data_IF_599133442318
#
_entry.id   IF_599133442318
#
_cell.length_a   1.000
_cell.length_b   1.000
_cell.length_c   1.000
_cell.angle_alpha   90.00
_cell.angle_beta   90.00
_cell.angle_gamma   90.00
#
_symmetry.space_group_name_H-M   'P 1'
#
loop_
_entity.id
_entity.type
_entity.pdbx_description
1 polymer ?
#
# COMPACT_ATOMS: atom_id res chain seq x y z
N UNK A 1 -5.11 -3.84 -46.72
CA UNK A 1 -5.35 -4.24 -45.35
C UNK A 1 -5.64 -3.66 -44.35
N UNK A 2 -6.60 -3.64 -44.02
CA UNK A 2 -7.24 -2.51 -42.82
C UNK A 2 -6.60 -3.30 -41.35
N UNK A 3 -5.73 -2.08 -41.24
CA UNK A 3 -5.12 -2.60 -40.13
C UNK A 3 -6.08 -2.20 -38.93
N UNK A 4 -6.38 -3.70 -37.76
CA UNK A 4 -7.11 -3.98 -36.79
C UNK A 4 -6.66 -2.77 -35.80
N UNK A 5 -7.23 -1.68 -35.37
CA UNK A 5 -6.87 -0.70 -34.93
C UNK A 5 -7.44 -1.98 -33.09
N UNK A 6 -6.06 -2.82 -32.30
CA UNK A 6 -6.46 -2.72 -31.45
C UNK A 6 -6.55 -1.66 -30.25
N UNK A 7 -7.99 -1.67 -29.51
CA UNK A 7 -8.53 -0.95 -28.52
C UNK A 7 -7.60 -0.75 -27.45
N UNK A 8 -7.05 0.47 -27.02
CA UNK A 8 -6.42 0.70 -25.76
C UNK A 8 -6.90 -0.27 -24.58
N UNK A 9 -8.32 -0.07 -24.92
CA UNK A 9 -9.19 -1.03 -23.74
C UNK A 9 -8.84 -2.64 -23.27
N UNK A 10 -8.60 -3.11 -24.79
CA UNK A 10 -8.12 -4.58 -25.02
C UNK A 10 -6.55 -4.58 -24.44
N UNK A 11 -5.89 -3.97 -25.04
CA UNK A 11 -4.46 -4.28 -24.02
C UNK A 11 -4.38 -4.10 -22.98
N UNK A 12 -5.29 -3.19 -22.26
CA UNK A 12 -5.44 -2.63 -20.93
C UNK A 12 -5.70 -3.86 -20.47
N UNK A 13 -6.31 -4.45 -20.17
CA UNK A 13 -7.43 -6.01 -19.82
C UNK A 13 -5.98 -6.98 -20.25
N UNK A 14 -5.64 -7.18 -21.59
CA UNK A 14 -4.68 -8.43 -21.57
C UNK A 14 -3.22 -7.84 -20.55
N UNK A 15 -3.12 -6.82 -20.16
CA UNK A 15 -1.62 -6.51 -18.78
C UNK A 15 -2.04 -7.38 -17.64
N UNK A 16 -3.50 -6.72 -17.80
CA UNK A 16 -4.49 -7.05 -16.11
C UNK A 16 -4.28 -8.33 -16.12
N UNK A 17 -4.72 -9.49 -16.96
CA UNK A 17 -5.10 -10.55 -17.20
C UNK A 17 -3.57 -11.60 -16.50
N UNK A 18 -2.86 -10.61 -17.22
CA UNK A 18 -1.01 -11.15 -17.36
C UNK A 18 -0.87 -11.24 -15.81
N UNK A 19 -0.88 -10.11 -15.46
CA UNK A 19 -0.35 -9.72 -13.67
C UNK A 19 -1.39 -10.49 -12.74
N UNK A 20 -2.28 -10.78 -13.00
CA UNK A 20 -3.40 -11.60 -12.27
C UNK A 20 -2.83 -13.10 -12.22
N UNK A 21 -1.99 -14.13 -13.26
CA UNK A 21 -2.02 -14.70 -13.50
C UNK A 21 -0.32 -14.83 -12.65
N UNK A 22 0.29 -14.15 -12.69
CA UNK A 22 1.79 -14.05 -12.24
C UNK A 22 1.58 -13.93 -11.07
N UNK A 23 1.20 -12.82 -10.62
CA UNK A 23 0.35 -12.88 -8.95
C UNK A 23 0.37 -14.48 -8.32
N UNK A 24 -0.76 -15.24 -9.23
CA UNK A 24 -1.09 -16.45 -8.22
C UNK A 24 0.09 -17.66 -8.81
N UNK A 25 0.47 -17.41 -9.71
CA UNK A 25 2.19 -18.48 -9.65
C UNK A 25 3.36 -18.09 -8.39
N UNK A 26 3.44 -16.38 -8.07
CA UNK A 26 4.61 -16.07 -7.32
C UNK A 26 3.58 -16.02 -5.99
N UNK A 27 2.50 -16.61 -5.61
CA UNK A 27 2.14 -16.69 -3.98
C UNK A 27 1.57 -15.59 -3.87
N UNK A 28 0.80 -14.55 -4.36
CA UNK A 28 1.00 -13.27 -3.89
C UNK A 28 -0.89 -12.86 -3.98
N UNK A 29 -1.56 -12.31 -3.10
CA UNK A 29 -2.53 -12.64 -2.72
C UNK A 29 -3.59 -11.40 -3.85
N UNK A 30 -3.14 -10.24 -4.66
CA UNK A 30 -3.29 -10.09 -5.69
C UNK A 30 -2.32 -9.26 -6.57
N UNK A 31 -2.28 -8.76 -8.16
CA UNK A 31 -1.72 -8.44 -8.75
C UNK A 31 -1.02 -6.74 -8.43
N UNK A 32 -1.58 -5.93 -7.37
CA UNK A 32 -1.12 -5.11 -7.05
C UNK A 32 0.29 -4.96 -6.11
N UNK A 33 1.05 -5.94 -5.92
CA UNK A 33 2.42 -6.31 -5.55
C UNK A 33 3.14 -5.62 -6.90
N UNK A 34 3.22 -5.89 -7.96
CA UNK A 34 3.72 -5.37 -9.16
C UNK A 34 4.11 -3.73 -8.76
N UNK A 35 3.12 -3.05 -9.12
CA UNK A 35 3.23 -1.97 -8.47
C UNK A 35 4.43 -1.54 -7.37
N UNK A 36 4.40 -2.15 -6.46
CA UNK A 36 4.98 -1.98 -5.11
C UNK A 36 6.55 -2.69 -5.42
N UNK A 37 6.64 -3.76 -6.55
CA UNK A 37 8.09 -4.15 -7.01
C UNK A 37 8.46 -3.19 -8.07
N UNK A 38 8.17 -2.65 -8.89
CA UNK A 38 8.05 -1.53 -9.84
C UNK A 38 8.87 -0.26 -9.05
N UNK A 39 8.06 0.10 -8.28
CA UNK A 39 8.69 1.49 -6.90
C UNK A 39 10.09 1.10 -6.39
N UNK A 40 10.02 0.09 -6.01
CA UNK A 40 11.18 -0.18 -4.91
C UNK A 40 12.49 -0.85 -6.31
N UNK A 41 12.36 -1.26 -7.40
CA UNK A 41 13.03 -1.30 -8.51
C UNK A 41 13.73 -0.27 -8.89
N UNK A 42 12.35 0.80 -9.04
CA UNK A 42 13.57 2.11 -9.54
C UNK A 42 14.06 3.01 -8.36
N UNK A 43 13.32 2.96 -7.21
CA UNK A 43 13.74 3.79 -6.02
C UNK A 43 14.59 3.61 -5.10
N UNK A 44 15.11 2.04 -4.67
CA UNK A 44 15.46 1.10 -3.86
C UNK A 44 14.82 1.52 -2.48
N UNK A 45 13.24 1.91 -2.17
CA UNK A 45 13.01 2.33 -0.70
C UNK A 45 12.38 1.29 -0.04
N UNK A 46 12.78 -0.33 -0.12
CA UNK A 46 12.68 -1.16 0.81
C UNK A 46 14.36 -1.79 0.99
N UNK A 47 14.44 -1.38 2.70
CA UNK A 47 15.44 -2.12 2.89
C UNK A 47 14.91 -2.54 4.34
N UNK A 48 16.37 -3.75 4.74
CA UNK A 48 16.48 -3.79 6.45
C UNK A 48 16.00 -3.32 7.37
N UNK A 49 15.29 -3.68 8.58
CA UNK A 49 15.52 -3.00 9.76
C UNK A 49 14.99 -1.86 9.71
N UNK A 50 13.87 -1.51 9.12
CA UNK A 50 12.92 -0.78 9.09
C UNK A 50 11.46 -0.58 9.82
N UNK A 51 11.22 0.98 10.19
CA UNK A 51 9.79 0.70 10.81
C UNK A 51 8.64 1.04 9.65
N UNK A 52 7.99 -0.32 9.08
CA UNK A 52 6.73 0.17 8.03
C UNK A 52 5.55 0.01 8.06
N UNK A 53 4.75 0.78 8.37
CA UNK A 53 3.21 0.93 7.71
C UNK A 53 2.83 0.90 6.53
N UNK A 54 1.99 -0.28 6.67
CA UNK A 54 1.28 -0.36 4.81
C UNK A 54 -0.50 0.18 5.62
N UNK A 55 -0.82 1.08 4.69
CA UNK A 55 -2.42 1.81 4.79
C UNK A 55 -3.01 1.25 3.50
N UNK A 56 -4.21 0.69 4.12
CA UNK A 56 -5.05 0.37 3.21
C UNK A 56 -4.78 -1.43 2.39
N UNK A 57 -4.17 -1.89 3.52
CA UNK A 57 -3.46 -2.81 3.30
C UNK A 57 -4.16 -4.01 2.41
N UNK A 58 -5.83 -4.33 2.54
CA UNK A 58 -5.85 -5.81 2.35
C UNK A 58 -6.20 -5.81 0.41
N UNK A 59 -5.82 -7.14 0.19
CA UNK A 59 -5.88 -8.48 0.62
C UNK A 59 -4.41 -8.44 1.02
N UNK A 60 -3.26 -7.76 1.03
CA UNK A 60 -1.87 -7.66 2.09
C UNK A 60 -0.78 -8.44 0.82
N UNK A 61 -1.36 -7.85 -0.51
CA UNK A 61 -0.19 -8.30 -1.25
C UNK A 61 1.11 -7.54 -1.11
N UNK A 62 0.78 -6.38 -0.94
CA UNK A 62 2.05 -5.33 -0.54
C UNK A 62 2.75 -5.68 0.45
N UNK A 63 2.38 -5.97 1.50
CA UNK A 63 2.63 -6.56 3.58
C UNK A 63 3.24 -7.78 3.30
N UNK A 64 2.98 -8.72 2.06
CA UNK A 64 3.74 -9.96 1.97
C UNK A 64 4.78 -9.62 1.24
N UNK A 65 4.83 -8.60 0.07
CA UNK A 65 6.59 -8.52 -0.77
C UNK A 65 7.31 -7.97 0.79
N UNK A 66 6.82 -7.23 1.32
CA UNK A 66 7.17 -5.94 2.23
C UNK A 66 8.09 -7.33 3.43
N UNK A 67 7.46 -7.78 3.97
CA UNK A 67 7.60 -8.83 4.76
C UNK A 67 9.11 -9.46 4.27
N UNK A 68 8.61 -10.16 3.11
CA UNK A 68 10.06 -10.85 2.03
C UNK A 68 10.92 -10.40 2.12
N UNK A 69 11.21 -8.45 1.71
CA UNK A 69 12.11 -8.10 1.53
C UNK A 69 12.66 -7.45 2.59
N UNK A 70 11.95 -6.92 3.24
CA UNK A 70 12.59 -5.87 4.45
C UNK A 70 12.77 -6.90 5.54
N UNK A 71 13.70 -7.51 5.93
CA UNK A 71 14.31 -8.35 6.62
C UNK A 71 14.71 -7.82 8.07
N UNK A 72 14.50 -7.96 9.36
CA UNK A 72 14.33 -7.49 10.39
C UNK A 72 13.64 -6.31 10.79
N UNK A 73 12.92 -6.11 9.86
CA UNK A 73 11.76 -5.31 10.11
C UNK A 73 10.60 -5.21 10.69
N UNK A 74 9.56 -3.83 11.16
CA UNK A 74 8.85 -3.92 12.32
C UNK A 74 7.72 -3.60 11.21
N UNK A 75 6.87 -4.35 10.92
CA UNK A 75 5.67 -4.21 9.92
C UNK A 75 4.52 -4.18 10.74
N UNK A 76 3.54 -2.91 10.40
CA UNK A 76 2.56 -2.94 10.82
C UNK A 76 1.10 -3.00 9.58
N UNK A 77 0.59 -3.24 9.21
CA UNK A 77 -0.86 -3.11 8.21
C UNK A 77 -2.05 -2.41 8.76
N UNK A 78 -2.69 -1.76 8.02
CA UNK A 78 -4.45 -1.44 8.58
C UNK A 78 -5.31 -1.49 6.83
N UNK A 79 -6.56 -1.73 7.52
CA UNK A 79 -7.66 -1.95 6.18
C UNK A 79 -8.66 -1.66 7.07
N UNK A 80 -9.65 -1.68 6.45
CA UNK A 80 -11.01 -1.71 7.20
C UNK A 80 -11.83 -3.37 6.81
N UNK A 81 -11.23 -4.00 5.91
CA UNK A 81 -11.26 -5.03 5.76
C UNK A 81 -9.98 -6.33 6.84
N UNK A 82 -10.44 -7.16 7.25
CA UNK A 82 -9.40 -8.28 7.88
C UNK A 82 -8.52 -8.64 7.05
N UNK A 83 -7.66 -9.33 6.97
CA UNK A 83 -6.49 -9.92 5.99
C UNK A 83 -6.31 -11.12 6.73
N UNK A 84 -5.96 -11.76 6.03
CA UNK A 84 -5.30 -13.45 6.29
C UNK A 84 -4.07 -13.09 6.67
N UNK A 85 -3.22 -13.68 8.02
CA UNK A 85 -2.32 -13.73 8.85
C UNK A 85 -1.28 -13.81 8.00
N UNK A 86 -0.72 -12.63 8.12
CA UNK A 86 1.06 -12.71 7.52
C UNK A 86 2.21 -12.78 8.92
N UNK A 87 3.15 -13.64 8.85
CA UNK A 87 4.07 -14.44 9.91
C UNK A 87 4.77 -12.56 10.02
N UNK A 88 5.12 -12.28 11.66
CA UNK A 88 5.83 -11.31 11.69
C UNK A 88 5.32 -9.83 11.25
N UNK A 89 3.66 -9.26 10.77
CA UNK A 89 3.09 -8.25 10.62
C UNK A 89 2.25 -8.13 11.19
N UNK A 90 1.87 -7.49 12.61
CA UNK A 90 1.07 -6.40 12.77
C UNK A 90 -0.06 -6.19 12.22
N UNK A 91 -1.37 -6.38 11.89
CA UNK A 91 -2.44 -6.36 11.21
C UNK A 91 -3.96 -5.53 12.22
N UNK A 92 -4.21 -4.41 11.74
CA UNK A 92 -5.18 -3.59 12.38
C UNK A 92 -6.09 -3.58 11.86
N UNK A 93 -7.47 -4.18 12.15
CA UNK A 93 -8.54 -3.52 11.04
C UNK A 93 -9.47 -2.30 11.85
N UNK A 94 -9.68 -0.98 10.74
CA UNK A 94 -10.34 0.00 11.18
C UNK A 94 -10.16 0.79 10.14
N UNK A 95 -10.41 2.08 10.48
CA UNK A 95 -10.13 2.89 9.65
C UNK A 95 -9.19 3.62 9.97
N UNK A 96 -8.04 4.36 9.40
CA UNK A 96 -6.76 4.77 9.63
C UNK A 96 -6.93 5.94 10.03
N UNK A 97 -8.25 6.95 9.90
CA UNK A 97 -8.41 8.28 10.36
C UNK A 97 -8.97 8.35 11.50
N UNK A 98 -9.28 7.04 12.00
CA UNK A 98 -9.84 6.74 13.40
C UNK A 98 -8.81 7.00 14.26
N UNK A 99 -9.06 8.61 15.56
CA UNK A 99 -8.29 8.78 16.76
C UNK A 99 -7.50 7.47 17.49
N UNK A 100 -8.65 6.28 17.51
CA UNK A 100 -8.08 5.37 18.25
C UNK A 100 -7.02 4.35 17.43
N UNK A 101 -7.28 4.46 16.57
CA UNK A 101 -6.39 3.68 15.32
C UNK A 101 -4.60 4.30 15.29
N UNK A 102 -5.55 5.05 15.17
CA UNK A 102 -4.03 5.99 15.27
C UNK A 102 -3.22 6.45 16.47
N UNK A 103 -3.73 6.32 17.57
CA UNK A 103 -3.28 5.80 18.99
C UNK A 103 -2.38 4.14 19.27
N UNK A 104 -3.01 3.66 18.30
CA UNK A 104 -2.25 2.17 18.16
C UNK A 104 -1.06 2.22 17.29
N UNK A 105 -1.02 2.71 16.17
CA UNK A 105 -0.07 3.15 15.31
C UNK A 105 1.00 3.33 16.15
N UNK A 106 0.72 4.81 16.91
CA UNK A 106 1.96 5.13 17.52
C UNK A 106 2.37 4.65 18.79
N UNK A 107 1.74 3.62 19.58
CA UNK A 107 1.83 3.19 20.39
C UNK A 107 2.94 1.81 20.15
N UNK A 108 2.42 1.52 18.77
CA UNK A 108 3.25 0.23 18.40
C UNK A 108 4.67 0.99 17.79
N UNK A 109 4.62 2.09 17.02
CA UNK A 109 5.87 2.57 16.62
C UNK A 109 6.19 3.61 17.65
N UNK A 110 6.80 3.94 18.87
CA UNK A 110 7.39 5.00 19.76
C UNK A 110 8.16 5.79 19.10
N UNK A 111 8.68 5.04 18.10
CA UNK A 111 10.40 6.35 17.48
C UNK A 111 9.45 6.45 16.00
N UNK A 112 9.95 6.64 15.45
CA UNK A 112 9.79 7.46 13.82
C UNK A 112 9.52 6.17 13.10
N UNK A 113 8.30 6.90 12.07
CA UNK A 113 7.88 5.01 11.01
C UNK A 113 8.88 5.94 9.83
N UNK A 114 9.69 4.61 9.51
CA UNK A 114 10.79 5.07 7.99
C UNK A 114 10.07 4.92 7.05
N UNK A 115 8.94 4.37 6.81
CA UNK A 115 8.83 4.01 5.35
C UNK A 115 6.77 3.94 5.59
N UNK A 116 6.02 4.51 5.23
CA UNK A 116 4.73 4.64 4.96
C UNK A 116 4.46 4.06 3.14
N UNK A 117 3.58 2.98 3.06
CA UNK A 117 2.95 3.08 1.83
C UNK A 117 1.57 2.74 1.53
N UNK A 118 1.08 3.04 0.76
CA UNK A 118 -0.22 2.92 0.48
C UNK A 118 -0.83 2.60 -1.09
N UNK A 119 -1.40 1.64 -1.41
CA UNK A 119 -2.36 1.80 -2.20
C UNK A 119 -3.91 1.94 -2.35
N UNK A 120 -4.14 2.99 -1.76
CA UNK A 120 -5.76 3.09 -1.47
C UNK A 120 -6.04 4.17 -2.01
N UNK A 121 -7.08 3.44 -3.22
CA UNK A 121 -7.87 5.19 -4.29
C UNK A 121 -8.79 5.14 -3.55
N UNK A 122 -9.22 6.29 -2.86
CA UNK A 122 -10.23 7.20 -2.67
C UNK A 122 -11.77 6.84 -3.27
N UNK A 123 -12.70 6.24 -3.07
CA UNK A 123 -13.67 6.23 -3.70
C UNK A 123 -14.66 7.43 -4.69
N UNK A 124 -14.25 7.36 -5.87
CA UNK A 124 -14.23 8.24 -6.89
C UNK A 124 -15.73 8.89 -6.78
N UNK A 125 -15.99 10.05 -6.91
CA UNK A 125 -17.52 10.68 -6.56
C UNK A 125 -18.07 11.25 -8.41
N UNK A 126 -16.68 11.17 -9.27
CA UNK A 126 -16.97 11.62 -10.96
C UNK A 126 -16.86 12.93 -10.85
N UNK A 127 -16.23 13.31 -9.38
CA UNK A 127 -16.21 14.58 -9.63
C UNK A 127 -14.22 15.19 -9.26
N UNK A 128 -13.71 15.20 -10.47
CA UNK A 128 -12.26 15.37 -10.30
C UNK A 128 -11.94 16.54 -9.25
N UNK A 129 -12.29 16.94 -8.98
CA UNK A 129 -12.41 18.47 -8.18
C UNK A 129 -12.27 17.87 -6.63
N UNK A 130 -13.71 17.36 -6.31
CA UNK A 130 -13.85 16.73 -4.86
C UNK A 130 -12.37 14.95 -5.28
N UNK A 131 -12.60 14.77 -5.73
CA UNK A 131 -11.62 13.31 -6.01
C UNK A 131 -10.14 13.53 -5.96
N UNK A 132 -9.96 14.94 -6.37
CA UNK A 132 -8.58 15.36 -5.88
C UNK A 132 -8.01 16.27 -4.73
N UNK A 133 -9.77 16.70 -4.06
CA UNK A 133 -9.02 17.32 -2.93
C UNK A 133 -9.34 16.03 -1.89
N UNK A 134 -10.05 14.81 -1.65
CA UNK A 134 -10.24 13.74 -0.87
C UNK A 134 -8.69 13.23 -0.61
N UNK A 135 -8.43 13.01 -1.86
CA UNK A 135 -7.12 12.32 -2.45
C UNK A 135 -5.52 12.99 -1.36
N UNK A 136 -5.59 14.38 -1.77
CA UNK A 136 -4.89 15.27 -1.05
C UNK A 136 -4.74 15.51 1.08
N UNK A 137 -5.76 14.76 1.06
CA UNK A 137 -6.17 14.81 2.62
C UNK A 137 -5.94 13.61 2.57
N UNK A 138 -5.47 12.55 2.65
CA UNK A 138 -5.75 11.36 2.87
C UNK A 138 -3.63 11.30 2.53
N UNK A 139 -3.16 11.78 1.30
CA UNK A 139 -1.83 12.06 1.54
C UNK A 139 -1.22 12.64 2.35
N UNK A 140 -1.61 14.06 2.67
CA UNK A 140 -1.43 15.11 4.09
C UNK A 140 -1.21 14.15 5.49
N UNK A 141 -2.18 13.24 5.67
CA UNK A 141 -2.54 12.59 6.26
C UNK A 141 -1.19 11.85 6.65
N UNK A 142 -0.96 11.10 5.86
CA UNK A 142 0.04 10.06 5.87
C UNK A 142 1.57 10.71 5.80
N UNK A 143 1.53 12.13 5.56
CA UNK A 143 2.93 13.08 5.53
C UNK A 143 3.04 13.37 7.22
N UNK A 144 2.38 13.69 7.81
CA UNK A 144 2.14 14.13 9.42
C UNK A 144 2.57 12.78 9.98
N UNK A 145 1.96 11.19 9.76
CA UNK A 145 2.91 10.26 10.70
C UNK A 145 4.29 9.97 10.30
N UNK A 146 4.83 10.57 9.14
CA UNK A 146 6.08 10.36 8.80
C UNK A 146 7.26 11.43 9.13
N UNK A 147 6.64 12.47 9.58
CA UNK A 147 7.23 13.77 9.74
C UNK A 147 7.96 13.45 10.97
N UNK A 148 9.23 13.65 11.45
CA UNK A 148 9.71 14.13 13.06
C UNK A 148 8.48 15.45 13.48
N UNK A 149 8.24 15.06 15.07
CA UNK A 149 7.76 15.96 15.82
C UNK A 149 8.48 16.94 15.71
N UNK A 150 8.09 18.39 15.92
CA UNK A 150 9.01 19.60 16.18
C UNK A 150 10.20 19.69 17.73
N UNK A 151 9.87 18.56 17.82
CA UNK A 151 10.18 18.32 19.72
C UNK A 151 11.29 17.40 19.58
N UNK A 152 11.39 16.34 18.79
CA UNK A 152 12.14 15.55 18.84
C UNK A 152 13.84 15.78 18.64
#
# INVERSE_FOLDING_TARGET
>A
MKKNKISKSWVIRQRRDKYVRQSKLEGYRSRAVYKLKELDEKFKIIKNNLSILDIGSAPGSWTQYLSEKSKGSKIMSIDLKDVEKIEDVYHVVGDFLDNKKQKIIKDYFPKKIDLVVSDMAVNTTGNKNLDSIQTGELSLTCLLYTSPSPRD
#
